data_IF_642066799646
#
_entry.id   IF_642066799646
#
_cell.length_a   1.000
_cell.length_b   1.000
_cell.length_c   1.000
_cell.angle_alpha   90.00
_cell.angle_beta   90.00
_cell.angle_gamma   90.00
#
_symmetry.space_group_name_H-M   'P 1'
#
loop_
_entity.id
_entity.type
_entity.pdbx_description
1 polymer ?
#
# COMPACT_ATOMS: atom_id res chain seq x y z
N UNK A 1 3.39 -11.46 -17.17
CA UNK A 1 2.96 -9.99 -16.49
C UNK A 1 1.90 -10.78 -15.10
N UNK A 2 1.56 -11.48 -14.61
CA UNK A 2 1.30 -12.27 -13.53
C UNK A 2 2.23 -12.14 -11.95
N UNK A 3 3.73 -12.62 -12.72
CA UNK A 3 4.60 -12.53 -11.59
C UNK A 3 5.30 -11.35 -11.52
N UNK A 4 4.43 -10.01 -12.50
CA UNK A 4 4.76 -8.71 -11.77
C UNK A 4 3.71 -8.25 -10.87
N UNK A 5 2.48 -8.73 -11.23
CA UNK A 5 1.69 -8.32 -10.29
C UNK A 5 1.65 -9.03 -8.61
N UNK A 6 1.98 -10.12 -8.57
CA UNK A 6 2.72 -10.67 -7.68
C UNK A 6 3.99 -10.87 -7.10
N UNK A 7 4.53 -9.70 -7.90
CA UNK A 7 6.05 -9.35 -6.99
C UNK A 7 5.88 -8.13 -6.00
N UNK A 8 4.63 -7.05 -6.90
CA UNK A 8 4.41 -5.75 -6.19
C UNK A 8 3.33 -6.01 -5.03
N UNK A 9 2.63 -6.93 -4.91
CA UNK A 9 1.50 -7.70 -3.88
C UNK A 9 2.49 -8.24 -3.06
N UNK A 10 3.76 -8.54 -3.53
CA UNK A 10 4.17 -9.68 -2.03
C UNK A 10 5.17 -8.04 -1.61
N UNK A 11 5.64 -7.25 -2.31
CA UNK A 11 6.66 -5.89 -2.15
C UNK A 11 5.62 -5.10 -1.13
N UNK A 12 4.26 -4.62 -1.56
CA UNK A 12 3.49 -4.10 -0.18
C UNK A 12 3.36 -4.59 0.52
N UNK A 13 3.39 -5.68 0.76
CA UNK A 13 2.54 -6.63 1.97
C UNK A 13 3.59 -6.89 2.80
N UNK A 14 5.14 -6.62 2.62
CA UNK A 14 6.10 -6.42 3.15
C UNK A 14 6.51 -4.85 3.81
N UNK A 15 5.77 -4.29 3.15
CA UNK A 15 5.86 -2.97 3.30
C UNK A 15 4.58 -2.66 4.88
N UNK A 16 3.93 -3.38 4.25
CA UNK A 16 2.49 -3.28 5.17
C UNK A 16 3.11 -3.77 6.91
N UNK A 17 3.57 -5.20 6.40
CA UNK A 17 4.06 -5.46 7.56
C UNK A 17 5.09 -5.19 8.77
N UNK A 18 6.20 -4.42 8.02
CA UNK A 18 7.41 -3.78 8.55
C UNK A 18 6.57 -2.41 8.84
N UNK A 19 5.72 -1.90 8.64
CA UNK A 19 4.89 -0.33 9.12
C UNK A 19 3.92 -1.18 10.44
N UNK A 20 3.46 -2.17 10.43
CA UNK A 20 2.27 -3.02 11.02
C UNK A 20 3.17 -3.39 12.56
N UNK A 21 4.44 -4.13 12.27
CA UNK A 21 5.42 -4.46 12.94
C UNK A 21 6.73 -3.54 14.07
N UNK A 22 7.31 -3.25 13.47
CA UNK A 22 7.73 -2.12 13.59
C UNK A 22 7.58 -0.42 13.28
N UNK A 23 6.21 -0.26 13.83
CA UNK A 23 5.58 1.02 13.64
C UNK A 23 6.46 2.31 13.84
N UNK A 24 7.54 1.67 14.79
CA UNK A 24 8.44 3.02 15.78
C UNK A 24 9.25 3.77 14.54
N UNK A 25 9.89 3.04 13.73
CA UNK A 25 10.71 3.28 12.31
C UNK A 25 9.93 4.55 11.03
N UNK A 26 10.96 5.63 11.22
CA UNK A 26 10.38 6.55 10.44
C UNK A 26 10.18 6.70 9.30
N UNK A 27 9.49 5.57 8.43
CA UNK A 27 9.82 4.49 6.99
C UNK A 27 9.31 5.68 6.01
N UNK A 28 8.21 6.37 6.01
CA UNK A 28 7.47 6.99 5.19
C UNK A 28 7.74 8.51 5.13
N UNK A 29 9.04 8.48 4.46
CA UNK A 29 9.44 9.66 4.43
C UNK A 29 8.93 11.13 3.34
N UNK A 30 7.49 10.47 3.69
CA UNK A 30 6.54 11.87 2.95
C UNK A 30 6.07 12.79 3.99
N UNK A 31 5.97 11.97 5.41
CA UNK A 31 5.20 12.35 6.32
C UNK A 31 6.60 12.81 7.00
N UNK A 32 5.97 13.80 7.73
CA UNK A 32 6.53 14.86 9.09
C UNK A 32 6.51 14.16 10.28
N UNK A 33 7.12 13.43 11.23
CA UNK A 33 7.40 12.89 12.35
C UNK A 33 7.55 13.91 13.83
N UNK A 34 6.76 14.19 14.14
CA UNK A 34 6.86 15.44 15.00
C UNK A 34 7.17 14.22 16.82
N UNK A 35 6.49 13.15 16.76
CA UNK A 35 6.99 12.06 18.02
C UNK A 35 7.49 10.55 17.78
N UNK A 36 7.61 9.74 18.42
CA UNK A 36 7.87 8.19 18.02
C UNK A 36 6.10 8.01 18.59
N UNK A 37 5.39 8.31 19.05
CA UNK A 37 4.20 8.09 19.53
C UNK A 37 2.96 8.56 18.17
N UNK A 38 3.22 9.40 17.77
CA UNK A 38 3.00 9.95 16.62
C UNK A 38 3.51 9.22 14.58
N UNK A 39 4.58 8.78 14.90
CA UNK A 39 5.13 7.64 13.95
C UNK A 39 4.10 6.38 14.11
N UNK A 40 4.24 6.08 15.20
CA UNK A 40 3.37 4.42 15.49
C UNK A 40 1.94 4.31 14.79
N UNK A 41 0.97 5.72 15.36
CA UNK A 41 -0.38 5.99 14.66
C UNK A 41 -0.18 5.90 13.57
N UNK A 42 0.52 7.08 12.74
CA UNK A 42 0.22 7.02 11.43
C UNK A 42 0.68 5.53 10.54
N UNK A 43 2.07 5.14 11.08
CA UNK A 43 2.70 3.46 10.49
C UNK A 43 1.58 2.47 10.32
N UNK A 44 0.93 2.60 11.59
CA UNK A 44 -0.28 1.37 11.53
C UNK A 44 -1.55 1.98 11.10
N UNK A 45 -2.07 3.15 11.09
CA UNK A 45 -2.65 3.76 10.01
C UNK A 45 -3.04 3.24 8.37
N UNK A 46 -1.59 3.68 8.26
CA UNK A 46 -1.31 3.31 7.02
C UNK A 46 -0.60 1.97 6.33
N UNK A 47 -0.31 1.31 7.45
CA UNK A 47 0.07 -0.21 7.13
C UNK A 47 -1.72 -1.47 6.79
N UNK A 48 -3.14 -0.72 7.45
CA UNK A 48 -3.98 -1.27 6.63
C UNK A 48 -4.64 -0.98 5.74
N UNK A 49 -3.98 0.70 5.05
CA UNK A 49 -4.58 1.04 4.06
C UNK A 49 -3.85 0.59 2.73
N UNK A 50 -2.62 0.23 3.38
CA UNK A 50 -1.63 -0.28 2.05
C UNK A 50 -2.33 -1.87 1.71
N UNK A 51 -2.93 -2.08 2.53
CA UNK A 51 -3.59 -3.85 1.91
C UNK A 51 -4.50 -3.88 0.89
N UNK A 52 -5.02 -2.24 0.92
CA UNK A 52 -6.25 -2.37 -0.58
C UNK A 52 -5.57 -2.48 -1.88
N UNK A 53 -4.62 -1.78 -2.00
CA UNK A 53 -3.21 -2.28 -3.33
C UNK A 53 -2.84 -3.70 -3.14
N UNK A 54 -2.66 -4.47 -2.30
CA UNK A 54 -1.95 -5.52 -2.55
C UNK A 54 -3.38 -6.44 -2.50
N UNK A 55 -4.10 -6.60 -2.49
CA UNK A 55 -5.75 -7.14 -2.49
C UNK A 55 -5.82 -7.31 -4.36
N UNK A 56 -5.56 -5.55 -4.61
CA UNK A 56 -6.07 -5.75 -5.77
C UNK A 56 -4.92 -6.08 -7.00
N UNK A 57 -4.00 -6.18 -6.46
CA UNK A 57 -2.51 -6.80 -7.29
C UNK A 57 -2.82 -7.81 -7.27
N UNK A 58 -3.23 -8.72 -6.29
CA UNK A 58 -3.39 -10.38 -6.19
C UNK A 58 -4.60 -10.57 -6.95
N UNK A 59 -6.08 -9.57 -7.09
CA UNK A 59 -6.73 -10.30 -7.93
C UNK A 59 -6.69 -9.96 -9.69
N UNK A 60 -5.78 -9.13 -9.83
CA UNK A 60 -5.42 -8.72 -11.02
C UNK A 60 -4.21 -9.93 -11.44
N UNK A 61 -3.50 -10.40 -10.39
CA UNK A 61 -2.67 -11.38 -10.88
C UNK A 61 -3.39 -12.64 -11.17
N UNK A 62 -4.46 -13.07 -10.18
CA UNK A 62 -5.56 -14.17 -10.55
C UNK A 62 -6.54 -13.79 -11.88
N UNK A 63 -6.92 -12.90 -12.32
CA UNK A 63 -7.26 -12.34 -13.57
C UNK A 63 -5.97 -12.70 -14.92
N UNK A 64 -5.03 -12.20 -14.80
CA UNK A 64 -4.11 -12.87 -15.75
C UNK A 64 -3.66 -13.80 -16.17
N UNK A 65 -3.74 -14.51 -15.24
CA UNK A 65 -3.41 -16.03 -14.87
C UNK A 65 -4.53 -16.90 -16.39
N UNK A 66 -5.96 -16.64 -15.68
CA UNK A 66 -6.98 -16.67 -16.55
C UNK A 66 -7.50 -16.26 -17.98
N UNK A 67 -6.83 -14.87 -18.15
CA UNK A 67 -7.04 -14.14 -19.32
C UNK A 67 -6.01 -13.17 -19.48
N UNK A 68 -4.61 -13.95 -19.50
CA UNK A 68 -3.54 -13.05 -20.12
C UNK A 68 -3.62 -11.50 -21.75
N UNK A 69 -4.66 -12.02 -21.72
CA UNK A 69 -4.81 -11.27 -22.43
C UNK A 69 -5.46 -9.75 -21.97
N UNK A 70 -5.57 -9.98 -20.72
CA UNK A 70 -6.17 -8.42 -19.90
C UNK A 70 -5.07 -7.94 -19.27
N UNK A 71 -3.69 -8.32 -19.13
CA UNK A 71 -2.77 -8.03 -18.67
C UNK A 71 -2.51 -5.98 -18.23
N UNK A 72 -2.35 -6.14 -20.03
CA UNK A 72 -2.11 -4.40 -20.07
C UNK A 72 -3.13 -2.97 -19.37
N UNK A 73 -4.53 -3.72 -19.68
CA UNK A 73 -5.71 -2.85 -18.95
C UNK A 73 -5.62 -2.95 -17.74
N UNK A 74 -5.31 -4.10 -16.75
CA UNK A 74 -4.65 -4.39 -15.45
C UNK A 74 -4.45 -3.67 -14.48
N UNK A 75 -3.27 -3.00 -15.18
CA UNK A 75 -2.04 -2.20 -15.17
C UNK A 75 -2.74 -0.77 -14.45
N UNK A 76 -4.06 0.15 -14.93
CA UNK A 76 -4.60 0.70 -14.72
C UNK A 76 -5.41 0.80 -13.10
N UNK A 77 -6.16 -0.02 -12.92
CA UNK A 77 -7.11 -0.23 -11.75
C UNK A 77 -5.97 -0.44 -10.31
N UNK A 78 -4.60 -0.95 -11.11
CA UNK A 78 -3.50 -1.62 -10.19
C UNK A 78 -2.87 0.09 -9.64
N UNK A 79 -2.58 1.22 -10.72
CA UNK A 79 -1.65 2.47 -10.38
C UNK A 79 -3.44 3.10 -9.86
N UNK A 80 -4.38 2.73 -9.86
CA UNK A 80 -5.55 3.83 -8.94
C UNK A 80 -5.49 3.60 -7.84
N UNK A 81 -5.21 2.11 -7.36
CA UNK A 81 -5.55 1.62 -5.77
C UNK A 81 -4.29 1.77 -5.32
N UNK A 82 -2.89 1.89 -5.51
CA UNK A 82 -2.12 3.13 -5.47
C UNK A 82 -2.56 4.26 -4.69
N UNK A 83 -2.46 4.88 -5.89
CA UNK A 83 -2.85 6.62 -5.90
C UNK A 83 -3.83 6.73 -4.35
N UNK A 84 -5.36 5.87 -4.74
CA UNK A 84 -6.24 5.74 -3.59
C UNK A 84 -5.69 5.44 -2.00
N UNK A 85 -5.22 4.85 -2.12
CA UNK A 85 -3.75 4.42 -1.09
C UNK A 85 -3.15 6.05 -0.45
N UNK A 86 -2.59 6.17 -1.01
CA UNK A 86 -1.75 7.45 -1.19
C UNK A 86 -2.58 8.53 -0.86
N UNK A 87 -3.84 8.96 -1.30
CA UNK A 87 -4.50 9.99 -0.80
C UNK A 87 -4.98 10.06 0.39
N UNK A 88 -5.97 8.44 0.69
CA UNK A 88 -6.28 8.36 1.98
C UNK A 88 -5.49 8.12 3.10
N UNK A 89 -4.07 7.50 2.92
CA UNK A 89 -3.23 7.64 4.16
C UNK A 89 -2.97 9.34 4.26
N UNK A 90 -2.88 9.87 3.14
CA UNK A 90 -2.29 11.44 3.31
C UNK A 90 -3.37 11.99 3.94
N UNK A 91 -4.68 12.00 3.01
CA UNK A 91 -5.95 12.65 4.52
C UNK A 91 -6.27 12.29 5.88
N UNK A 92 -5.65 11.09 6.17
CA UNK A 92 -6.08 10.56 7.41
C UNK A 92 -4.94 11.19 8.17
N UNK A 93 -3.58 11.52 7.60
CA UNK A 93 -2.52 11.95 8.32
C UNK A 93 -2.49 13.18 8.72
N UNK A 94 -3.20 13.83 8.31
CA UNK A 94 -3.89 15.45 8.79
C UNK A 94 -4.46 15.49 9.73
N UNK A 95 -5.31 14.21 10.34
CA UNK A 95 -6.25 14.12 11.22
C UNK A 95 -5.89 13.62 12.06
N UNK A 96 -4.65 12.68 12.21
CA UNK A 96 -3.78 12.08 13.24
C UNK A 96 -2.62 13.05 13.25
N UNK A 97 -1.70 14.14 13.00
CA UNK A 97 -0.81 14.70 13.10
C UNK A 97 -1.74 16.29 14.25
N UNK A 98 -1.60 15.89 15.22
CA UNK A 98 -2.27 16.63 16.10
C UNK A 98 -1.11 18.35 15.91
#
# INVERSE_FOLDING_TARGET
>A
MTGLFLFIALFLSCVAAVLYLAPRLKILNIVHYDSAEQAVRINRYAAARLLLPVIVFLACAWIVEMRPELAVPLLFPSIIAVLIAVVWIAAGVTRLAP
#
